data_IF_970532538348
#
_entry.id   IF_970532538348
#
_cell.length_a   1.000
_cell.length_b   1.000
_cell.length_c   1.000
_cell.angle_alpha   90.00
_cell.angle_beta   90.00
_cell.angle_gamma   90.00
#
_symmetry.space_group_name_H-M   'P 1'
#
loop_
_entity.id
_entity.type
_entity.pdbx_description
1 polymer ?
#
# COMPACT_ATOMS: atom_id res chain seq x y z
N UNK A 1 -17.61 19.83 -12.75
CA UNK A 1 -18.14 19.55 -11.35
C UNK A 1 -16.64 20.06 -10.35
N UNK A 2 -15.81 18.84 -10.48
CA UNK A 2 -14.30 19.30 -9.96
C UNK A 2 -14.15 20.83 -10.37
N UNK A 3 -13.87 20.92 -11.72
CA UNK A 3 -13.69 22.50 -12.37
C UNK A 3 -14.46 23.82 -11.66
N UNK A 4 -15.55 23.12 -11.23
CA UNK A 4 -16.44 24.49 -10.62
C UNK A 4 -16.11 24.83 -9.49
N UNK A 5 -16.01 23.80 -8.76
CA UNK A 5 -15.28 24.00 -7.41
C UNK A 5 -14.30 24.60 -7.02
N UNK A 6 -13.29 24.10 -8.14
CA UNK A 6 -11.76 25.20 -8.44
C UNK A 6 -11.73 26.23 -8.42
N UNK A 7 -12.66 26.79 -9.44
CA UNK A 7 -13.13 27.68 -10.23
C UNK A 7 -13.67 29.29 -9.47
N UNK A 8 -14.49 27.94 -8.65
CA UNK A 8 -15.51 28.96 -7.21
C UNK A 8 -14.27 29.73 -6.05
N UNK A 9 -13.35 28.11 -5.51
CA UNK A 9 -12.44 28.61 -4.88
C UNK A 9 -11.59 29.89 -5.44
N UNK A 10 -10.89 29.79 -6.79
CA UNK A 10 -9.86 30.94 -7.03
C UNK A 10 -10.19 32.28 -7.42
N UNK A 11 -12.11 32.28 -7.46
CA UNK A 11 -12.57 33.34 -7.65
C UNK A 11 -12.61 34.29 -5.96
N UNK A 12 -12.94 33.42 -4.97
CA UNK A 12 -13.15 33.52 -3.47
C UNK A 12 -11.62 34.18 -2.91
N UNK A 13 -10.44 33.61 -3.59
CA UNK A 13 -9.47 33.68 -3.21
C UNK A 13 -8.97 35.28 -4.16
N UNK A 14 -8.96 35.21 -4.82
CA UNK A 14 -9.24 36.73 -5.68
C UNK A 14 -9.98 37.79 -4.98
N UNK A 15 -11.22 37.82 -4.67
CA UNK A 15 -12.31 38.54 -4.03
C UNK A 15 -11.25 38.77 -2.64
N UNK A 16 -11.10 37.97 -1.77
CA UNK A 16 -10.25 38.16 -0.51
C UNK A 16 -8.78 39.27 -0.92
N UNK A 17 -8.27 38.83 -1.64
CA UNK A 17 -6.91 39.48 -2.35
C UNK A 17 -7.15 40.77 -2.38
N UNK A 18 -8.63 41.22 -3.39
CA UNK A 18 -8.91 42.48 -3.42
C UNK A 18 -9.88 43.41 -2.76
N UNK A 19 -10.26 42.78 -1.09
CA UNK A 19 -10.72 43.22 -0.33
C UNK A 19 -12.52 43.51 -1.22
N UNK A 20 -13.01 42.62 -1.96
CA UNK A 20 -14.18 43.36 -2.58
C UNK A 20 -15.03 41.88 -2.73
N UNK A 21 -15.65 42.05 -1.90
CA UNK A 21 -17.19 40.78 -1.92
C UNK A 21 -18.31 40.73 -2.76
N UNK A 22 -18.00 41.60 -3.42
CA UNK A 22 -19.38 41.59 -4.60
C UNK A 22 -19.29 40.62 -5.54
N UNK A 23 -20.59 40.09 -5.10
CA UNK A 23 -20.93 38.68 -5.95
C UNK A 23 -20.28 37.28 -4.58
N UNK A 24 -20.07 37.62 -3.95
CA UNK A 24 -19.69 36.42 -3.16
C UNK A 24 -21.12 35.23 -2.82
N UNK A 25 -22.03 36.22 -2.46
CA UNK A 25 -23.64 36.00 -2.30
C UNK A 25 -23.71 34.56 -3.43
N UNK A 26 -23.29 34.81 -4.39
CA UNK A 26 -24.07 33.87 -5.37
C UNK A 26 -22.94 32.86 -5.50
N UNK A 27 -21.65 32.73 -5.50
CA UNK A 27 -20.76 32.03 -5.34
C UNK A 27 -20.75 31.05 -4.08
N UNK A 28 -21.71 31.61 -3.28
CA UNK A 28 -21.77 30.68 -2.10
C UNK A 28 -22.75 29.89 -2.63
N UNK A 29 -23.73 30.18 -2.81
CA UNK A 29 -25.39 29.69 -3.41
C UNK A 29 -25.00 28.60 -4.68
N UNK A 30 -23.91 28.41 -5.74
CA UNK A 30 -23.27 27.84 -7.02
C UNK A 30 -22.88 26.63 -5.60
N UNK A 31 -22.15 26.61 -4.81
CA UNK A 31 -21.24 26.13 -3.74
C UNK A 31 -22.11 24.75 -2.81
N UNK A 32 -23.17 25.62 -2.51
CA UNK A 32 -24.19 24.72 -1.90
C UNK A 32 -24.91 23.87 -2.55
N UNK A 33 -25.52 24.22 -4.41
CA UNK A 33 -25.86 23.69 -4.93
C UNK A 33 -24.73 22.41 -5.64
N UNK A 34 -23.70 22.01 -5.33
CA UNK A 34 -22.81 21.23 -5.93
C UNK A 34 -22.88 20.05 -5.42
N UNK A 35 -23.18 19.00 -5.96
CA UNK A 35 -23.38 17.23 -4.97
C UNK A 35 -21.92 16.94 -4.28
N UNK A 36 -22.31 17.23 -2.76
CA UNK A 36 -21.24 16.52 -1.83
C UNK A 36 -21.10 14.79 -2.18
N UNK A 37 -20.11 14.49 -3.29
CA UNK A 37 -19.81 13.29 -3.28
C UNK A 37 -18.32 13.00 -2.88
N UNK A 38 -18.25 11.51 -2.37
CA UNK A 38 -16.92 11.21 -1.66
C UNK A 38 -15.89 11.97 -2.86
N UNK A 39 -15.99 11.30 -3.66
CA UNK A 39 -14.51 11.80 -4.46
C UNK A 39 -14.20 13.29 -4.56
N UNK A 40 -15.78 13.92 -4.72
CA UNK A 40 -14.95 15.95 -4.63
C UNK A 40 -14.55 15.78 -2.99
N UNK A 41 -15.18 15.21 -2.16
CA UNK A 41 -14.62 15.15 -0.81
C UNK A 41 -13.15 14.98 -0.72
N UNK A 42 -12.48 13.66 -1.22
CA UNK A 42 -11.37 13.52 -1.20
C UNK A 42 -10.12 14.37 -2.34
N UNK A 43 -10.97 14.81 -3.23
CA UNK A 43 -10.15 16.20 -4.05
C UNK A 43 -10.08 17.45 -3.51
N UNK A 44 -11.48 17.97 -2.65
CA UNK A 44 -10.64 18.91 -1.83
C UNK A 44 -9.76 18.85 -1.05
N UNK A 45 -9.42 18.01 -0.30
CA UNK A 45 -8.31 17.82 1.09
C UNK A 45 -6.91 18.61 0.66
N UNK A 46 -6.40 18.36 1.48
CA UNK A 46 -4.85 19.38 1.66
C UNK A 46 -4.16 18.34 0.53
N UNK A 47 -3.19 18.72 0.11
CA UNK A 47 -2.16 18.32 -0.83
C UNK A 47 -1.47 17.41 -0.46
N UNK A 48 -1.14 17.80 0.90
CA UNK A 48 -0.36 16.70 2.17
C UNK A 48 -1.26 15.39 2.39
N UNK A 49 -2.60 15.64 2.40
CA UNK A 49 -2.91 14.56 2.97
C UNK A 49 -3.59 13.95 1.95
N UNK A 50 -3.83 14.71 0.30
CA UNK A 50 -3.64 13.78 -0.72
C UNK A 50 -2.48 12.67 -1.09
N UNK A 51 -0.96 13.27 -0.70
CA UNK A 51 -0.36 12.80 -0.71
C UNK A 51 0.02 11.49 0.01
N UNK A 52 0.26 12.04 1.62
CA UNK A 52 -0.41 10.58 2.62
C UNK A 52 -1.09 9.48 2.06
N UNK A 53 -2.47 9.63 1.78
CA UNK A 53 -3.10 9.16 0.99
C UNK A 53 -2.63 7.65 -0.03
N UNK A 54 -2.03 8.88 -0.67
CA UNK A 54 -1.53 7.88 -2.10
C UNK A 54 -0.26 6.85 -1.81
N UNK A 55 0.31 7.55 -0.97
CA UNK A 55 1.66 6.85 0.07
C UNK A 55 1.20 5.42 0.44
N UNK A 56 -0.07 5.62 1.32
CA UNK A 56 -0.56 4.75 2.21
C UNK A 56 -1.24 3.40 1.25
N UNK A 57 -2.11 3.76 0.26
CA UNK A 57 -2.35 3.24 -1.23
C UNK A 57 -1.44 2.10 -1.56
N UNK A 58 -0.58 2.82 -1.61
CA UNK A 58 1.03 2.17 -2.15
C UNK A 58 1.83 1.29 -1.70
N UNK A 59 1.56 1.69 -0.52
CA UNK A 59 2.34 0.70 0.64
C UNK A 59 1.23 -0.74 0.69
N UNK A 60 0.11 -0.30 0.65
CA UNK A 60 -0.75 -1.51 1.17
C UNK A 60 -0.76 -1.85 -0.16
N UNK A 61 -0.18 -1.60 -1.61
CA UNK A 61 -0.94 -2.65 -2.76
C UNK A 61 0.37 -3.38 -2.69
N UNK A 62 1.70 -2.83 -2.01
CA UNK A 62 3.06 -3.32 -2.26
C UNK A 62 3.31 -4.29 -1.49
N UNK A 63 2.77 -4.47 -0.02
CA UNK A 63 2.45 -4.97 0.76
C UNK A 63 1.60 -6.29 0.47
N UNK A 64 0.52 -6.09 0.42
CA UNK A 64 -0.31 -7.40 -0.29
C UNK A 64 0.10 -7.95 -1.33
N UNK A 65 1.17 -7.43 -2.23
CA UNK A 65 1.82 -8.52 -3.57
C UNK A 65 3.20 -9.16 -3.01
N UNK A 66 3.41 -8.73 -1.64
CA UNK A 66 4.83 -9.48 -1.59
C UNK A 66 4.11 -11.12 -1.18
N UNK A 67 4.28 -12.10 -1.82
CA UNK A 67 4.71 -13.58 -1.45
C UNK A 67 4.99 -13.75 -0.69
N UNK A 68 4.53 -13.61 0.97
CA UNK A 68 5.39 -14.20 2.29
C UNK A 68 5.86 -15.59 1.82
N UNK A 69 7.16 -15.88 1.84
CA UNK A 69 7.28 -17.05 1.86
C UNK A 69 7.19 -18.22 3.07
N UNK A 70 6.24 -18.89 2.97
CA UNK A 70 5.84 -19.53 4.74
C UNK A 70 7.15 -20.37 5.16
N UNK A 71 7.15 -20.36 6.60
CA UNK A 71 8.49 -21.40 6.86
C UNK A 71 9.30 -20.22 7.97
N UNK A 72 10.22 -21.13 8.94
CA UNK A 72 10.94 -21.16 9.58
C UNK A 72 12.26 -20.12 8.94
N UNK A 73 12.61 -19.24 8.55
CA UNK A 73 14.12 -18.67 8.40
C UNK A 73 14.92 -19.19 9.42
N UNK A 74 16.12 -19.58 8.97
CA UNK A 74 17.23 -20.02 9.46
C UNK A 74 18.64 -19.81 8.13
N UNK A 75 19.26 -19.54 9.25
CA UNK A 75 21.17 -19.79 8.33
C UNK A 75 21.62 -21.24 9.11
N UNK A 76 20.90 -22.02 9.16
CA UNK A 76 21.27 -23.57 9.71
C UNK A 76 22.34 -23.98 8.63
N UNK A 77 21.41 -23.70 7.23
CA UNK A 77 22.02 -24.60 6.05
C UNK A 77 22.29 -23.44 4.95
N UNK A 78 23.21 -23.84 4.07
CA UNK A 78 23.90 -23.06 3.34
C UNK A 78 23.66 -23.70 2.28
N UNK A 79 22.77 -22.98 0.81
CA UNK A 79 22.58 -23.27 -0.05
C UNK A 79 23.65 -24.17 -1.22
N UNK A 80 23.72 -25.63 -1.94
CA UNK A 80 24.60 -25.62 -2.76
C UNK A 80 24.91 -25.10 -3.67
N UNK A 81 23.72 -24.48 -4.72
CA UNK A 81 23.53 -23.51 -5.66
C UNK A 81 24.68 -22.04 -5.64
N UNK A 82 23.95 -21.45 -4.47
CA UNK A 82 24.49 -19.84 -4.42
C UNK A 82 25.45 -19.37 -3.46
N UNK A 83 25.41 -20.56 -2.52
CA UNK A 83 26.34 -20.81 -1.10
C UNK A 83 25.81 -19.79 -0.59
N UNK A 84 24.94 -19.37 -0.49
CA UNK A 84 24.32 -17.76 0.47
C UNK A 84 23.46 -19.18 1.49
N UNK A 85 23.22 -18.44 3.04
CA UNK A 85 22.62 -19.11 3.86
C UNK A 85 21.03 -18.77 4.15
N UNK A 86 20.49 -17.76 3.51
CA UNK A 86 19.34 -17.37 3.54
C UNK A 86 18.12 -18.52 3.25
N UNK A 87 17.95 -19.51 3.89
CA UNK A 87 17.19 -20.33 3.64
C UNK A 87 15.83 -20.28 4.94
N UNK A 88 14.70 -21.41 4.15
CA UNK A 88 13.50 -21.50 4.82
C UNK A 88 13.38 -23.00 5.12
N UNK A 89 12.69 -23.24 6.48
CA UNK A 89 12.64 -24.93 6.55
C UNK A 89 11.37 -24.86 7.43
N UNK A 90 10.97 -25.95 6.92
CA UNK A 90 9.61 -26.75 7.16
C UNK A 90 9.95 -28.14 7.41
N UNK A 91 9.00 -28.54 8.99
CA UNK A 91 9.17 -30.12 9.26
C UNK A 91 8.14 -30.65 9.22
N UNK A 92 8.15 -31.86 8.50
CA UNK A 92 6.50 -32.26 8.08
C UNK A 92 7.00 -33.89 8.34
N UNK A 93 6.23 -34.39 9.15
CA UNK A 93 6.20 -35.88 9.66
C UNK A 93 5.57 -36.64 8.29
N UNK A 94 6.47 -36.83 7.47
CA UNK A 94 5.74 -37.85 5.88
C UNK A 94 5.53 -39.46 5.97
N UNK A 95 6.04 -39.33 7.14
CA UNK A 95 6.37 -41.29 7.96
C UNK A 95 5.73 -41.89 8.66
N UNK A 96 5.89 -42.99 9.11
CA UNK A 96 5.20 -43.45 10.52
C UNK A 96 5.76 -42.61 11.50
N UNK A 97 4.66 -42.63 12.80
CA UNK A 97 5.27 -42.14 14.13
C UNK A 97 6.67 -42.24 14.43
N UNK A 98 6.95 -43.78 14.07
CA UNK A 98 8.26 -44.36 14.84
C UNK A 98 9.61 -43.53 14.07
N UNK A 99 9.40 -43.47 12.94
CA UNK A 99 10.72 -42.40 11.98
C UNK A 99 10.69 -40.77 12.25
N UNK A 100 12.12 -40.44 11.96
CA UNK A 100 12.17 -38.72 12.49
C UNK A 100 10.96 -37.79 11.27
N UNK A 101 11.00 -36.97 11.82
CA UNK A 101 10.51 -35.69 10.95
C UNK A 101 11.57 -36.01 9.80
N UNK A 102 10.63 -35.37 8.63
CA UNK A 102 11.46 -35.06 7.49
C UNK A 102 11.55 -33.20 7.32
N UNK A 103 12.90 -32.79 7.40
CA UNK A 103 13.22 -31.02 7.05
C UNK A 103 13.30 -30.97 5.63
N UNK A 104 11.80 -30.17 5.23
CA UNK A 104 12.13 -29.48 3.78
C UNK A 104 13.14 -28.30 3.86
N UNK A 105 14.13 -28.31 2.78
CA UNK A 105 14.89 -26.06 3.29
C UNK A 105 14.32 -26.08 2.11
N UNK A 106 14.35 -24.93 1.64
CA UNK A 106 14.06 -23.55 0.73
C UNK A 106 15.34 -22.94 0.48
N UNK A 107 15.76 -22.51 -0.15
CA UNK A 107 17.04 -21.22 -0.16
C UNK A 107 15.91 -20.04 -0.99
N UNK A 108 15.98 -18.98 -0.43
CA UNK A 108 15.41 -17.74 -0.21
C UNK A 108 15.92 -17.13 -1.60
N UNK A 109 17.24 -17.17 -1.77
CA UNK A 109 17.89 -16.39 -3.17
C UNK A 109 17.59 -17.08 -4.09
N UNK A 110 17.85 -18.19 -4.59
CA UNK A 110 17.61 -18.98 -5.72
C UNK A 110 16.53 -20.04 -6.06
N UNK A 111 15.98 -20.24 -5.07
CA UNK A 111 14.45 -21.42 -5.10
C UNK A 111 15.13 -22.24 -4.91
N UNK A 112 16.18 -22.83 -4.64
CA UNK A 112 16.74 -24.47 -4.76
C UNK A 112 15.79 -24.90 -2.99
N UNK A 113 14.94 -25.88 -3.54
CA UNK A 113 14.77 -26.71 -2.77
C UNK A 113 15.26 -28.27 -2.49
N UNK A 114 15.89 -28.42 -1.18
CA UNK A 114 15.56 -30.02 -1.09
C UNK A 114 15.21 -30.32 0.26
N UNK A 115 15.92 -31.93 0.77
CA UNK A 115 15.06 -32.60 1.82
C UNK A 115 16.17 -33.06 2.17
N UNK A 116 16.15 -33.13 3.72
CA UNK A 116 16.97 -32.79 4.78
C UNK A 116 16.46 -34.05 5.51
N UNK A 117 17.23 -35.18 5.99
CA UNK A 117 16.69 -36.51 6.42
C UNK A 117 17.37 -37.07 7.73
#
# INVERSE_FOLDING_TARGET
MEDEVVRIAKKMDKMVQKKNAAGALDLLKELKNIPMTLELLQEMASDELKEMRKNLTKEAIREHQMAKTGGTQTDLFTCGKCKKKNCTYTQVQTRSADEPMTTFVVCNECGNRWKFC
#
